data_IF_001749900951
#
_entry.id   IF_001749900951
#
_cell.length_a   1.000
_cell.length_b   1.000
_cell.length_c   1.000
_cell.angle_alpha   90.00
_cell.angle_beta   90.00
_cell.angle_gamma   90.00
#
_symmetry.space_group_name_H-M   'P 1'
#
loop_
_entity.id
_entity.type
_entity.pdbx_description
1 polymer ?
#
# COMPACT_ATOMS: atom_id res chain seq x y z
N UNK A 1 -8.37 5.80 9.71
CA UNK A 1 -7.23 5.22 9.92
C UNK A 1 -6.96 4.43 8.51
N UNK A 2 -5.82 5.11 8.06
CA UNK A 2 -5.19 4.42 6.87
C UNK A 2 -4.62 3.02 7.17
N UNK A 3 -4.65 2.09 7.04
CA UNK A 3 -4.16 0.60 7.12
C UNK A 3 -3.28 0.78 5.81
N UNK A 4 -1.96 0.24 5.91
CA UNK A 4 -0.64 -0.23 4.83
C UNK A 4 -0.88 -1.17 4.86
N UNK A 5 -0.70 -1.93 3.55
CA UNK A 5 -0.83 -3.66 3.68
C UNK A 5 0.22 -3.95 2.52
N UNK A 6 0.72 -5.34 3.38
CA UNK A 6 1.94 -5.71 2.51
C UNK A 6 1.84 -7.25 2.62
N UNK A 7 2.63 -8.05 0.92
CA UNK A 7 1.95 -9.13 1.05
C UNK A 7 3.69 -9.94 2.10
N UNK A 8 2.41 -10.67 2.91
CA UNK A 8 3.25 -11.41 3.98
C UNK A 8 3.70 -12.59 3.10
N UNK A 9 5.27 -12.43 2.84
CA UNK A 9 6.23 -13.46 2.41
C UNK A 9 6.77 -12.80 1.07
N UNK A 10 6.15 -11.28 0.85
CA UNK A 10 6.69 -10.88 -0.48
C UNK A 10 7.98 -9.84 -0.17
N UNK A 11 9.06 -9.74 -0.71
CA UNK A 11 9.47 -8.40 -0.51
C UNK A 11 9.20 -7.01 -1.67
N UNK A 12 7.91 -7.21 -1.70
CA UNK A 12 6.96 -6.09 -2.66
C UNK A 12 6.90 -4.69 -1.72
N UNK A 13 6.52 -3.37 -2.06
CA UNK A 13 5.99 -2.58 -1.86
C UNK A 13 4.66 -2.53 -0.82
N UNK A 14 4.73 -1.75 -0.16
CA UNK A 14 3.53 -1.17 1.08
C UNK A 14 2.50 -0.80 0.17
N UNK A 15 1.60 -1.31 -0.01
CA UNK A 15 0.28 -0.68 -0.71
C UNK A 15 -0.75 0.04 0.52
N UNK A 16 -1.32 1.58 0.25
CA UNK A 16 -2.26 1.97 1.00
C UNK A 16 -3.20 2.40 0.39
N UNK A 17 -3.98 2.44 -0.64
CA UNK A 17 -4.53 2.54 -1.32
C UNK A 17 -5.49 1.35 -1.84
N UNK A 18 -6.49 0.73 -1.37
CA UNK A 18 -7.57 -0.27 -1.37
C UNK A 18 -8.20 -0.21 -3.07
N UNK A 19 -7.84 0.89 -3.45
CA UNK A 19 -8.25 0.64 -5.13
C UNK A 19 -6.65 0.52 -5.71
N UNK A 20 -5.73 0.32 -4.98
CA UNK A 20 -4.86 -0.20 -6.10
C UNK A 20 -4.56 -1.61 -6.58
N UNK A 21 -4.38 -1.94 -8.35
CA UNK A 21 -4.11 -2.82 -8.40
C UNK A 21 -3.57 -3.95 -7.70
N UNK A 22 -2.66 -4.12 -7.22
CA UNK A 22 -2.02 -5.50 -6.54
C UNK A 22 -2.34 -4.93 -5.02
N UNK A 23 -2.96 -3.97 -4.61
CA UNK A 23 -3.70 -4.06 -2.96
C UNK A 23 -3.81 -5.41 -2.64
N UNK A 24 -3.24 -6.30 -1.55
CA UNK A 24 -3.01 -7.35 -1.14
C UNK A 24 -4.78 -7.93 0.14
N UNK A 25 -5.66 -8.09 -0.86
CA UNK A 25 -6.55 -8.56 0.08
C UNK A 25 -6.42 -10.28 1.26
N UNK A 26 -5.35 -10.76 1.16
CA UNK A 26 -5.33 -12.42 1.70
C UNK A 26 -3.96 -12.07 2.32
N UNK A 27 -3.10 -13.60 2.93
CA UNK A 27 -1.53 -12.94 3.21
C UNK A 27 -0.84 -11.86 3.73
N UNK A 28 -1.08 -10.83 4.19
CA UNK A 28 -0.68 -9.44 4.35
C UNK A 28 -0.54 -9.64 5.99
N UNK A 29 0.88 -8.31 5.72
CA UNK A 29 1.28 -7.95 6.89
C UNK A 29 0.21 -6.20 6.86
N UNK A 30 -0.22 -6.40 8.28
CA UNK A 30 -0.60 -4.93 8.17
C UNK A 30 -0.39 -4.05 9.11
N UNK A 31 -0.17 -2.61 8.69
CA UNK A 31 0.77 -1.45 9.65
C UNK A 31 -0.13 -0.28 9.64
N UNK A 32 -0.62 0.10 10.59
CA UNK A 32 -0.98 1.79 10.80
C UNK A 32 0.08 3.09 10.78
N UNK A 33 1.80 2.31 10.87
CA UNK A 33 2.38 3.55 10.26
C UNK A 33 3.29 3.14 9.08
N UNK A 34 3.12 4.81 8.22
CA UNK A 34 3.43 5.10 6.95
C UNK A 34 4.77 4.06 6.74
N UNK A 35 4.86 3.74 5.59
CA UNK A 35 6.47 2.93 5.20
C UNK A 35 7.26 4.20 4.96
N UNK A 36 8.55 4.23 5.03
CA UNK A 36 9.44 5.46 4.45
C UNK A 36 9.30 5.46 3.49
N UNK A 37 9.57 6.32 2.21
CA UNK A 37 9.14 6.75 1.01
C UNK A 37 9.80 5.23 -0.02
N UNK A 38 10.85 5.20 0.24
CA UNK A 38 11.40 3.58 -0.46
C UNK A 38 10.70 2.31 -0.82
N UNK A 39 9.45 2.05 0.62
CA UNK A 39 8.96 0.90 0.18
C UNK A 39 7.59 1.18 -0.30
N UNK A 40 6.83 1.98 -0.64
CA UNK A 40 5.84 2.64 -0.86
C UNK A 40 5.51 1.97 -2.38
N UNK A 41 4.12 1.40 -2.63
CA UNK A 41 3.80 1.18 -4.40
C UNK A 41 3.50 2.17 -4.97
N UNK A 42 4.15 2.59 -6.11
CA UNK A 42 3.96 3.52 -6.73
C UNK A 42 3.01 3.72 -7.08
N UNK A 43 2.05 2.97 -8.06
CA UNK A 43 0.37 3.42 -8.02
C UNK A 43 0.02 3.99 -6.97
N UNK A 44 -0.02 3.61 -5.67
CA UNK A 44 -0.91 4.22 -4.39
C UNK A 44 0.11 5.64 -4.14
N UNK A 45 1.17 5.94 -4.61
CA UNK A 45 1.71 7.40 -4.51
C UNK A 45 1.32 7.82 -5.59
N UNK A 46 0.71 7.70 -7.26
CA UNK A 46 0.33 8.18 -8.07
C UNK A 46 -1.25 8.23 -7.92
N UNK A 47 -1.98 7.38 -7.40
CA UNK A 47 -3.56 7.55 -6.85
C UNK A 47 -3.50 8.64 -5.44
N UNK A 48 -2.64 8.74 -4.51
CA UNK A 48 -2.62 9.72 -3.08
C UNK A 48 -2.18 10.89 -4.08
N UNK A 49 -1.05 11.34 -4.85
CA UNK A 49 -1.01 12.57 -5.81
C UNK A 49 -2.10 13.31 -6.25
N UNK A 50 -2.84 12.30 -7.19
CA UNK A 50 -3.82 12.74 -7.97
C UNK A 50 -5.10 12.63 -6.87
N UNK A 51 -5.15 12.45 -5.73
CA UNK A 51 -6.30 12.29 -4.69
C UNK A 51 -7.15 11.10 -5.57
N UNK A 52 -7.19 10.11 -5.90
CA UNK A 52 -7.73 9.24 -6.34
C UNK A 52 -7.29 8.21 -5.18
N UNK A 53 -6.50 7.88 -4.22
CA UNK A 53 -6.77 6.89 -3.49
C UNK A 53 -8.00 6.95 -2.44
N UNK A 54 -8.42 5.29 -2.36
CA UNK A 54 -9.42 5.14 -1.39
C UNK A 54 -8.79 4.07 -0.18
#
# INVERSE_FOLDING_TARGET
>A
MNTYRRLRDSDGPWHFCSNCSEFPESNKDERLEIPESGEACKECTELQEAGKCN
#
